data_IF_104874776499
#
_entry.id   IF_104874776499
#
_cell.length_a   1.000
_cell.length_b   1.000
_cell.length_c   1.000
_cell.angle_alpha   90.00
_cell.angle_beta   90.00
_cell.angle_gamma   90.00
#
_symmetry.space_group_name_H-M   'P 1'
#
loop_
_entity.id
_entity.type
_entity.pdbx_description
1 polymer ?
#
# COMPACT_ATOMS: atom_id res chain seq x y z
N UNK A 1 -8.62 -10.19 7.62
CA UNK A 1 -9.62 -9.20 6.81
C UNK A 1 -10.21 -7.81 7.20
N UNK A 2 -10.39 -6.91 6.26
CA UNK A 2 -10.82 -5.85 6.06
C UNK A 2 -12.32 -5.49 5.97
N UNK A 3 -13.15 -4.60 6.75
CA UNK A 3 -14.58 -4.24 5.87
C UNK A 3 -13.95 -3.66 5.21
N UNK A 4 -14.78 -3.32 3.72
CA UNK A 4 -14.88 -2.77 2.55
C UNK A 4 -15.69 -0.99 3.41
N UNK A 5 -14.84 0.04 2.65
CA UNK A 5 -15.81 1.08 3.45
C UNK A 5 -17.02 1.55 2.11
N UNK A 6 -18.01 2.14 3.44
CA UNK A 6 -19.22 2.72 2.62
C UNK A 6 -18.92 3.92 1.69
N UNK A 7 -20.01 4.71 1.75
CA UNK A 7 -20.40 5.88 0.73
C UNK A 7 -19.42 6.44 1.63
N UNK A 8 -18.69 8.14 0.93
CA UNK A 8 -18.80 9.06 1.51
C UNK A 8 -19.28 10.29 1.09
N UNK A 9 -19.79 10.88 1.62
CA UNK A 9 -20.43 12.39 1.24
C UNK A 9 -19.87 13.75 0.23
N UNK A 10 -18.16 13.41 0.89
CA UNK A 10 -17.61 14.05 0.07
C UNK A 10 -17.32 13.91 -1.84
N UNK A 11 -17.66 12.41 -2.21
CA UNK A 11 -17.28 11.90 -3.14
C UNK A 11 -16.80 10.33 -3.15
N UNK A 12 -16.78 9.68 -4.02
CA UNK A 12 -16.98 7.91 -3.97
C UNK A 12 -14.81 7.93 -4.12
N UNK A 13 -14.70 7.16 -3.02
CA UNK A 13 -12.82 7.20 -2.83
C UNK A 13 -13.28 5.08 -2.54
N UNK A 14 -12.98 4.72 -4.12
CA UNK A 14 -12.88 3.22 -4.16
C UNK A 14 -11.26 2.99 -3.93
N UNK A 15 -11.73 1.48 -2.82
CA UNK A 15 -10.09 0.64 -2.66
C UNK A 15 -9.62 -0.18 -3.69
N UNK A 16 -9.53 -0.03 -4.53
CA UNK A 16 -9.01 -0.21 -5.74
C UNK A 16 -7.78 -0.30 -5.72
N UNK A 17 -6.74 0.70 -5.98
CA UNK A 17 -5.05 1.13 -5.46
C UNK A 17 -4.77 0.01 -4.48
N UNK A 18 -5.60 -0.05 -3.49
CA UNK A 18 -5.20 -0.89 -2.54
C UNK A 18 -5.02 -2.27 -3.03
N UNK A 19 -5.64 -2.89 -3.13
CA UNK A 19 -5.86 -4.12 -3.79
C UNK A 19 -4.95 -4.24 -4.66
N UNK A 20 -5.08 -3.82 -5.18
CA UNK A 20 -4.03 -3.84 -6.93
C UNK A 20 -2.73 -4.11 -6.34
N UNK A 21 -2.37 -2.93 -5.89
CA UNK A 21 -0.88 -2.89 -5.41
C UNK A 21 -0.59 -4.07 -4.05
N UNK A 22 -1.57 -4.25 -3.37
CA UNK A 22 -1.14 -5.87 -2.21
C UNK A 22 -1.22 -7.06 -3.11
N UNK A 23 -1.76 -7.27 -4.58
CA UNK A 23 -1.93 -7.97 -5.36
C UNK A 23 -0.56 -8.31 -5.78
N UNK A 24 0.05 -7.06 -6.63
CA UNK A 24 1.46 -7.06 -7.31
C UNK A 24 2.44 -7.18 -6.11
N UNK A 25 2.54 -6.89 -4.69
CA UNK A 25 3.64 -7.66 -3.57
C UNK A 25 3.44 -8.99 -3.35
N UNK A 26 1.91 -9.59 -4.52
CA UNK A 26 1.80 -11.03 -4.18
C UNK A 26 0.52 -11.10 -2.83
N UNK A 27 -0.16 -10.76 -2.74
CA UNK A 27 -1.29 -10.77 -1.75
C UNK A 27 -2.24 -11.37 -2.29
N UNK A 28 -2.85 -12.56 -2.07
CA UNK A 28 -4.00 -13.21 -3.08
C UNK A 28 -5.28 -12.16 -1.85
N UNK A 29 -5.99 -11.81 -2.83
CA UNK A 29 -7.15 -10.79 -2.88
C UNK A 29 -8.06 -11.49 -2.59
N UNK A 30 -9.39 -11.82 -1.65
CA UNK A 30 -10.58 -12.26 -1.93
C UNK A 30 -11.78 -11.18 -1.27
N UNK A 31 -12.74 -10.70 -2.16
CA UNK A 31 -13.95 -10.07 -1.48
C UNK A 31 -15.41 -10.45 -1.38
N UNK A 32 -15.42 -11.05 -0.13
CA UNK A 32 -16.67 -11.79 0.44
C UNK A 32 -17.41 -10.75 1.43
N UNK A 33 -18.59 -10.78 0.75
CA UNK A 33 -19.62 -10.39 1.65
C UNK A 33 -19.54 -8.85 2.08
N UNK A 34 -19.15 -8.32 1.56
CA UNK A 34 -18.43 -6.71 2.09
C UNK A 34 -17.12 -6.62 2.68
N UNK A 35 -16.63 -7.61 3.11
CA UNK A 35 -15.17 -7.62 3.34
C UNK A 35 -13.86 -8.24 2.31
N UNK A 36 -13.00 -7.71 2.13
CA UNK A 36 -11.08 -7.80 1.76
C UNK A 36 -10.79 -8.89 2.58
N UNK A 37 -10.43 -9.94 2.39
CA UNK A 37 -9.87 -10.57 2.48
C UNK A 37 -8.62 -10.85 2.06
N UNK A 38 -7.24 -10.52 2.33
CA UNK A 38 -6.03 -10.70 2.45
C UNK A 38 -5.24 -11.85 2.87
N UNK A 39 -4.53 -12.24 1.99
CA UNK A 39 -3.62 -13.28 2.40
C UNK A 39 -2.02 -13.61 1.45
N UNK A 40 -1.02 -14.09 2.23
CA UNK A 40 0.17 -14.47 1.58
C UNK A 40 -0.01 -16.09 1.43
N UNK A 41 0.65 -16.62 0.51
CA UNK A 41 0.72 -17.80 0.45
C UNK A 41 1.97 -18.27 0.92
N UNK A 42 3.03 -17.75 1.38
CA UNK A 42 4.38 -17.89 1.99
C UNK A 42 4.60 -17.23 2.89
N UNK A 43 3.31 -16.99 3.39
CA UNK A 43 3.89 -16.27 4.94
C UNK A 43 4.20 -14.51 5.01
N UNK A 44 4.52 -14.15 3.67
CA UNK A 44 5.24 -13.07 3.00
C UNK A 44 4.93 -12.54 1.88
N UNK A 45 4.56 -10.91 2.29
CA UNK A 45 5.04 -10.21 0.48
C UNK A 45 6.03 -10.09 -0.06
N UNK A 46 6.39 -10.29 -1.45
CA UNK A 46 6.94 -10.41 -2.32
C UNK A 46 7.45 -9.28 -2.49
N UNK A 47 8.55 -8.48 -2.29
CA UNK A 47 8.64 -6.76 -2.81
C UNK A 47 8.82 -6.77 -4.59
N UNK A 48 8.06 -5.63 -5.32
CA UNK A 48 8.21 -5.51 -6.88
C UNK A 48 8.22 -4.32 -7.23
N UNK A 49 8.14 -4.15 -8.05
CA UNK A 49 7.23 -2.66 -9.01
C UNK A 49 6.20 -2.43 -8.76
N UNK A 50 5.51 -1.29 -8.29
CA UNK A 50 4.08 -1.02 -8.33
C UNK A 50 3.92 0.69 -8.86
N UNK A 51 3.70 0.48 -10.39
CA UNK A 51 3.15 1.79 -10.59
C UNK A 51 1.39 2.31 -10.55
N UNK A 52 1.53 3.54 -9.58
CA UNK A 52 -0.09 3.96 -9.51
C UNK A 52 -0.61 4.63 -10.77
N UNK A 53 -2.35 4.37 -11.43
CA UNK A 53 -2.64 5.10 -12.17
C UNK A 53 -3.27 6.30 -12.01
N UNK A 54 -3.25 5.94 -10.68
CA UNK A 54 -3.42 7.66 -10.13
C UNK A 54 -2.72 7.58 -8.84
N UNK A 55 -2.40 8.86 -8.35
CA UNK A 55 -1.98 9.31 -6.98
C UNK A 55 -2.87 9.12 -6.05
N UNK A 56 -2.31 8.45 -5.01
CA UNK A 56 -3.39 8.44 -3.66
C UNK A 56 -2.50 7.94 -2.51
N UNK A 57 -2.38 9.29 -1.59
CA UNK A 57 -1.77 8.83 -0.47
C UNK A 57 -1.86 8.12 0.49
N UNK A 58 -3.53 8.01 0.89
CA UNK A 58 -3.87 6.14 1.78
C UNK A 58 -3.40 4.76 0.77
N UNK A 59 -3.22 4.86 -0.33
CA UNK A 59 -3.02 3.43 -0.82
C UNK A 59 -1.19 3.40 -1.23
N UNK A 60 -0.39 4.41 -1.23
CA UNK A 60 0.67 4.54 -1.05
C UNK A 60 1.78 4.50 0.26
N UNK A 61 0.39 4.93 1.63
CA UNK A 61 0.66 4.66 3.14
C UNK A 61 0.32 2.82 3.30
N UNK A 62 -0.34 2.74 2.81
CA UNK A 62 -0.33 1.03 3.11
C UNK A 62 0.72 -0.21 2.53
N UNK A 63 1.02 0.66 1.15
CA UNK A 63 2.03 -0.31 0.38
C UNK A 63 2.70 0.01 1.08
N UNK A 64 3.93 1.32 1.63
CA UNK A 64 4.83 1.31 1.96
C UNK A 64 5.27 0.48 3.67
N UNK A 65 3.88 0.16 3.93
CA UNK A 65 3.74 -0.19 5.33
C UNK A 65 4.00 -1.58 5.32
N UNK A 66 3.39 -2.13 3.94
CA UNK A 66 2.91 -3.34 3.78
C UNK A 66 5.25 -4.09 3.11
N UNK A 67 5.45 -3.20 2.32
CA UNK A 67 6.62 -3.24 1.89
C UNK A 67 7.94 -3.42 2.68
N UNK A 68 7.71 -2.45 4.31
CA UNK A 68 8.40 -2.69 5.20
C UNK A 68 8.60 -4.00 5.54
N UNK A 69 7.73 -5.02 5.50
CA UNK A 69 8.02 -6.32 5.78
C UNK A 69 7.96 -7.48 5.00
N UNK A 70 8.01 -6.92 3.72
CA UNK A 70 8.12 -7.73 1.86
C UNK A 70 9.32 -8.02 1.98
N UNK A 71 9.63 -9.45 1.23
CA UNK A 71 10.96 -9.99 1.18
C UNK A 71 11.25 -9.57 -0.22
N UNK A 72 12.25 -8.95 -0.21
CA UNK A 72 12.83 -8.52 -1.15
C UNK A 72 13.00 -6.69 -1.19
N UNK A 73 13.09 -6.20 -2.62
CA UNK A 73 12.99 -4.67 -2.95
C UNK A 73 11.74 -4.31 -3.27
N UNK A 74 10.54 -3.03 -2.75
CA UNK A 74 9.52 -2.94 -3.57
C UNK A 74 9.86 -1.63 -3.92
N UNK A 75 9.52 -1.17 -5.41
CA UNK A 75 9.53 0.07 -5.90
C UNK A 75 7.86 0.80 -6.03
N UNK A 76 7.38 1.85 -5.95
CA UNK A 76 6.24 2.46 -5.95
C UNK A 76 6.90 3.44 -6.53
N UNK A 77 5.79 3.67 -7.62
CA UNK A 77 6.01 4.88 -8.74
C UNK A 77 5.08 5.61 -8.99
N UNK A 78 4.76 6.74 -9.31
CA UNK A 78 3.70 7.93 -9.12
C UNK A 78 3.19 7.95 -7.69
N UNK A 79 3.93 7.45 -6.80
CA UNK A 79 3.74 7.40 -5.02
C UNK A 79 3.28 8.80 -4.49
N UNK A 80 2.37 9.06 -3.90
CA UNK A 80 2.12 10.26 -3.32
C UNK A 80 3.03 11.27 -2.65
N UNK A 81 3.20 12.05 -2.68
CA UNK A 81 5.01 13.07 -2.09
C UNK A 81 4.24 14.20 -1.09
N UNK A 82 3.04 13.71 -0.34
CA UNK A 82 2.68 14.56 0.64
C UNK A 82 3.42 14.65 2.24
N UNK A 83 3.71 15.48 2.80
CA UNK A 83 4.21 15.33 3.95
C UNK A 83 4.44 14.60 4.70
N UNK A 84 3.30 14.13 4.63
CA UNK A 84 2.40 12.69 5.52
C UNK A 84 2.74 11.56 5.32
N UNK A 85 3.44 11.21 4.14
CA UNK A 85 4.05 9.77 2.88
C UNK A 85 5.30 10.27 3.85
N UNK A 86 6.28 11.90 3.60
CA UNK A 86 7.62 11.88 4.20
C UNK A 86 7.49 11.28 5.72
N UNK A 87 6.76 11.95 6.72
CA UNK A 87 6.57 10.92 7.72
C UNK A 87 6.38 10.30 8.54
N UNK A 88 5.76 9.50 7.44
CA UNK A 88 5.71 7.85 7.49
C UNK A 88 6.82 7.28 7.52
N UNK A 89 7.40 7.57 6.10
CA UNK A 89 8.98 6.73 5.86
C UNK A 89 9.79 7.22 6.84
N UNK A 90 10.37 8.12 7.68
CA UNK A 90 10.92 8.74 8.45
C UNK A 90 10.58 7.46 9.94
N UNK A 91 9.22 7.33 10.23
CA UNK A 91 9.18 6.55 11.43
C UNK A 91 9.17 5.04 10.89
N UNK A 92 8.97 4.49 9.97
CA UNK A 92 9.33 3.38 9.53
C UNK A 92 10.91 3.28 9.76
N UNK A 93 11.73 3.88 9.22
CA UNK A 93 13.00 4.32 8.89
C UNK A 93 13.96 3.88 10.39
N UNK A 94 12.61 4.54 11.92
CA UNK A 94 13.65 5.09 12.62
C UNK A 94 13.16 3.53 13.88
N UNK A 95 11.94 2.56 12.87
CA UNK A 95 11.70 1.35 13.38
C UNK A 95 12.43 -0.01 12.86
N UNK A 96 13.54 0.59 12.10
CA UNK A 96 14.47 -0.54 11.17
C UNK A 96 14.23 -0.78 9.71
N UNK A 97 12.99 0.11 8.97
CA UNK A 97 13.15 -0.49 7.61
C UNK A 97 14.26 0.62 7.02
N UNK A 98 14.19 0.34 5.59
CA UNK A 98 14.73 0.98 4.53
C UNK A 98 14.31 1.46 3.50
N UNK A 99 13.60 2.75 4.05
CA UNK A 99 12.78 3.39 2.80
C UNK A 99 13.78 4.81 1.95
N UNK A 100 13.75 4.87 1.05
CA UNK A 100 14.10 6.39 0.26
C UNK A 100 13.08 6.79 -0.63
N UNK A 101 13.60 8.00 -1.40
CA UNK A 101 12.48 8.70 -2.55
C UNK A 101 11.23 8.95 -1.92
N UNK A 102 10.78 8.87 -0.58
CA UNK A 102 9.93 9.15 -0.37
C UNK A 102 9.68 11.00 0.12
N UNK A 103 8.49 12.09 -0.33
CA UNK A 103 8.70 12.86 -1.05
C UNK A 103 9.25 13.69 -2.78
N UNK A 104 9.66 12.39 -3.36
CA UNK A 104 10.36 12.99 -4.38
C UNK A 104 9.38 12.56 -5.53
N UNK A 105 9.30 13.21 -6.60
CA UNK A 105 8.72 13.16 -7.98
C UNK A 105 9.09 11.90 -8.40
#
# INVERSE_FOLDING_TARGET
>A
KVSLPGGCAIGTRPVDLFLEGLQALGADIDVDTGYVIAKTRNGRLVGNRYIFPKVSVGATHVLMMAASLAKGETVLENAACEPEIVNLAECLNAMGARISGAGTP
#
